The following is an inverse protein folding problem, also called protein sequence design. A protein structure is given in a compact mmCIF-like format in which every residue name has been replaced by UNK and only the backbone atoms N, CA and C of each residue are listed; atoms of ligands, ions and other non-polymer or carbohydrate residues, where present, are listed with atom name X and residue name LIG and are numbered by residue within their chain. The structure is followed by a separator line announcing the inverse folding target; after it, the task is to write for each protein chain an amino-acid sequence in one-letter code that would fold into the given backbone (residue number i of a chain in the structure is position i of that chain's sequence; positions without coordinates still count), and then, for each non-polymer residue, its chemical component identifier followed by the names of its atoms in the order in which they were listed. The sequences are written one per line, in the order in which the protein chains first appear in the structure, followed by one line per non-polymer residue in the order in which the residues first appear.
data_IF_667493307995
#
_entry.id   IF_667493307995
#
_cell.length_a   1.000
_cell.length_b   1.000
_cell.length_c   1.000
_cell.angle_alpha   90.00
_cell.angle_beta   90.00
_cell.angle_gamma   90.00
#
_symmetry.space_group_name_H-M   'P 1'
#
loop_
_entity.id
_entity.type
_entity.pdbx_description
1 polymer ?
#
# COMPACT_ATOMS: atom_id res chain seq x y z
N UNK A 1 4.94 -1.17 -4.42
CA UNK A 1 3.66 -0.39 -4.30
C UNK A 1 3.28 -0.89 -3.55
N UNK A 2 3.13 -0.52 -1.84
CA UNK A 2 2.38 -1.65 -1.05
C UNK A 2 1.12 -0.41 -0.29
N UNK A 3 1.16 0.60 0.00
CA UNK A 3 0.37 2.21 0.36
C UNK A 3 -0.24 2.67 -0.81
N UNK A 4 0.63 2.91 -2.19
CA UNK A 4 -0.24 3.55 -2.99
C UNK A 4 -0.96 3.21 -4.17
N UNK A 5 -0.76 1.70 -4.09
CA UNK A 5 -1.54 0.98 -5.18
C UNK A 5 -3.19 0.92 -5.43
N UNK A 6 -3.39 1.67 -6.85
CA UNK A 6 -5.05 2.03 -6.70
C UNK A 6 -5.42 0.34 -7.31
N UNK A 7 -4.95 -0.88 -7.81
CA UNK A 7 -5.35 -1.52 -8.60
C UNK A 7 -6.08 -1.20 -10.01
N UNK A 8 -5.34 -0.29 -11.07
CA UNK A 8 -5.16 -0.53 -12.32
C UNK A 8 -4.73 -1.31 -12.90
N UNK A 9 -3.90 -2.79 -12.61
CA UNK A 9 -3.65 -3.56 -13.57
C UNK A 9 -2.34 -3.76 -14.50
N UNK A 10 -1.86 -1.76 -14.96
CA UNK A 10 -1.22 -1.80 -15.80
C UNK A 10 0.54 -2.90 -15.23
N UNK A 11 0.92 -3.07 -13.95
CA UNK A 11 1.84 -4.38 -13.63
C UNK A 11 1.95 -5.07 -14.46
N UNK A 12 0.80 -5.88 -13.76
CA UNK A 12 0.29 -7.26 -15.00
C UNK A 12 0.57 -7.04 -16.38
N UNK A 13 -0.11 -5.87 -16.87
CA UNK A 13 -0.24 -5.70 -18.32
C UNK A 13 1.36 -5.26 -18.99
N UNK A 14 2.00 -5.18 -18.13
CA UNK A 14 3.58 -4.73 -18.88
C UNK A 14 4.49 -5.74 -18.30
N UNK A 15 3.75 -6.80 -17.53
CA UNK A 15 5.05 -7.83 -17.42
C UNK A 15 5.24 -9.09 -18.57
N UNK A 16 6.56 -8.81 -18.63
CA UNK A 16 6.87 -9.69 -19.63
C UNK A 16 6.99 -11.55 -19.12
N UNK A 17 6.96 -11.72 -17.93
CA UNK A 17 6.92 -12.86 -17.40
C UNK A 17 5.33 -13.45 -17.10
N UNK A 18 4.79 -12.69 -17.51
CA UNK A 18 3.23 -12.83 -17.63
C UNK A 18 2.57 -13.55 -16.27
N UNK A 19 3.50 -13.06 -15.02
CA UNK A 19 3.24 -13.19 -13.55
C UNK A 19 1.58 -12.65 -13.15
N UNK A 20 0.94 -12.98 -11.79
CA UNK A 20 -0.43 -12.33 -11.72
C UNK A 20 -0.02 -11.37 -10.51
N UNK A 21 0.76 -10.44 -11.56
CA UNK A 21 1.35 -9.39 -10.45
C UNK A 21 -0.02 -8.22 -9.59
N UNK A 22 -0.96 -8.17 -10.64
CA UNK A 22 -2.45 -7.49 -10.12
C UNK A 22 -2.51 -8.36 -8.65
N UNK A 23 -3.00 -9.61 -8.85
CA UNK A 23 -3.33 -10.34 -7.23
C UNK A 23 -2.57 -10.08 -6.33
N UNK A 24 -1.20 -10.42 -6.82
CA UNK A 24 -0.40 -10.39 -5.70
C UNK A 24 -0.03 -8.97 -4.71
N UNK A 25 -0.34 -8.01 -5.56
CA UNK A 25 0.24 -6.13 -4.78
C UNK A 25 -1.02 -5.81 -4.86
N UNK A 26 -2.74 -5.90 -5.49
CA UNK A 26 -3.18 -5.77 -4.80
C UNK A 26 -3.75 -6.41 -3.03
N UNK A 27 -3.45 -7.87 -2.84
CA UNK A 27 -3.33 -8.45 -1.91
C UNK A 27 -2.49 -7.97 -0.40
N UNK A 28 -1.31 -7.27 -0.93
CA UNK A 28 -0.49 -6.48 0.05
C UNK A 28 -0.68 -5.41 0.13
N UNK A 29 -1.50 -4.57 -0.73
CA UNK A 29 -1.34 -3.32 -0.73
C UNK A 29 -2.87 -3.07 0.10
N UNK A 30 -3.93 -4.24 0.27
CA UNK A 30 -5.05 -4.03 0.90
C UNK A 30 -4.90 -4.05 2.77
N UNK A 31 -3.47 -5.10 3.04
CA UNK A 31 -3.28 -5.00 4.54
C UNK A 31 -2.50 -4.15 4.73
N UNK A 32 -1.37 -3.53 3.83
CA UNK A 32 -0.96 -1.53 4.23
C UNK A 32 -1.65 -0.71 4.20
N UNK A 33 -2.75 -0.79 3.38
CA UNK A 33 -3.46 0.32 3.56
C UNK A 33 -4.47 0.40 4.76
N UNK A 34 -4.87 -1.18 4.71
CA UNK A 34 -5.38 -1.12 6.27
C UNK A 34 -5.22 -0.63 7.78
N UNK A 35 -3.26 -1.08 7.54
CA UNK A 35 -2.84 -0.63 9.00
C UNK A 35 -2.76 0.89 8.98
N UNK A 36 -2.32 1.70 7.98
CA UNK A 36 -1.78 2.91 7.76
C UNK A 36 -3.37 4.13 8.18
N UNK A 37 -4.67 2.87 7.47
CA UNK A 37 -5.71 3.64 7.48
C UNK A 37 -5.68 4.33 6.08
N UNK A 38 -5.12 4.20 5.51
CA UNK A 38 -4.81 4.90 4.34
C UNK A 38 -5.37 4.60 2.69
N UNK A 39 -5.51 5.57 2.29
CA UNK A 39 -6.69 5.36 0.54
C UNK A 39 -5.69 5.99 -0.63
N UNK A 40 -5.35 5.58 -1.08
CA UNK A 40 -4.26 6.33 -2.34
C UNK A 40 -5.23 6.85 -3.15
N UNK A 41 -4.60 8.68 -3.20
CA UNK A 41 -5.41 9.58 -3.95
C UNK A 41 -6.92 10.02 -3.54
N UNK A 42 -6.87 9.59 -2.33
CA UNK A 42 -8.24 10.13 -1.60
C UNK A 42 -8.08 12.17 -1.06
N UNK A 43 -7.09 12.02 -0.77
CA UNK A 43 -6.48 13.82 -0.41
C UNK A 43 -5.08 13.82 -0.85
N UNK A 44 -4.94 14.96 -1.36
CA UNK A 44 -3.49 15.45 -1.71
C UNK A 44 -3.30 16.51 -0.98
N UNK A 45 -3.59 16.46 0.17
CA UNK A 45 -2.62 17.08 1.71
C UNK A 45 -2.35 16.43 2.58
N UNK A 46 -2.98 15.35 2.34
CA UNK A 46 -2.92 14.09 3.36
C UNK A 46 -1.22 12.89 2.85
N UNK A 47 -0.24 13.49 3.82
CA UNK A 47 1.02 12.85 4.02
C UNK A 47 0.94 11.49 3.34
N UNK A 48 1.97 10.76 2.42
CA UNK A 48 1.65 9.56 2.25
C UNK A 48 2.45 8.71 3.60
N UNK A 49 1.70 7.38 3.76
CA UNK A 49 2.55 6.56 5.00
C UNK A 49 3.95 6.40 4.60
N UNK A 50 4.82 6.49 5.68
CA UNK A 50 6.16 5.77 5.40
C UNK A 50 7.14 7.13 4.67
N UNK A 51 6.53 8.02 4.46
CA UNK A 51 7.43 9.26 4.25
C UNK A 51 7.33 9.99 5.68
N UNK A 52 6.92 9.59 6.58
CA UNK A 52 7.24 10.81 7.67
C UNK A 52 6.69 9.50 8.59
N UNK A 53 7.01 10.12 10.35
CA UNK A 53 7.09 9.69 11.31
C UNK A 53 6.03 10.30 12.27
N UNK A 54 5.19 9.18 12.92
CA UNK A 54 4.24 9.71 14.11
C UNK A 54 4.40 8.68 14.82
N UNK A 55 4.18 9.01 16.19
CA UNK A 55 4.68 8.56 17.64
C UNK A 55 3.73 6.92 17.90
N UNK A 56 2.70 7.42 17.60
CA UNK A 56 1.84 6.27 17.99
C UNK A 56 0.71 6.06 16.69
N UNK A 57 1.26 5.96 15.72
CA UNK A 57 1.13 5.23 14.78
C UNK A 57 1.41 3.58 14.51
N UNK A 58 2.19 2.82 15.51
CA UNK A 58 2.60 1.29 14.91
C UNK A 58 2.90 0.57 16.87
N UNK A 59 1.93 1.48 17.41
CA UNK A 59 2.04 0.72 18.97
C UNK A 59 2.03 -0.68 19.43
N UNK A 60 1.36 -1.56 18.30
CA UNK A 60 1.39 -2.79 18.36
C UNK A 60 2.42 -3.59 17.64
N UNK A 61 3.38 -3.36 16.92
CA UNK A 61 4.36 -3.86 15.84
C UNK A 61 5.79 -4.52 16.97
N UNK A 62 5.78 -3.92 18.01
CA UNK A 62 7.17 -4.54 19.08
C UNK A 62 6.80 -4.27 20.74
N UNK A 63 5.82 -5.02 21.20
CA UNK A 63 5.23 -5.52 22.12
C UNK A 63 5.07 -6.76 22.58
N UNK A 64 6.26 -7.71 21.62
CA UNK A 64 6.17 -8.91 21.78
C UNK A 64 7.63 -9.50 22.29
#
# INVERSE_FOLDING_TARGET
MATSCVGCGVCEQACPSNIPLLKIFKTVSHNVQEIFNYVPGKNLEELLPLTTFKEDELQRIGEE
#
